data_IF_758734144795
#
_entry.id   IF_758734144795
#
_cell.length_a   1.000
_cell.length_b   1.000
_cell.length_c   1.000
_cell.angle_alpha   90.00
_cell.angle_beta   90.00
_cell.angle_gamma   90.00
#
_symmetry.space_group_name_H-M   'P 1'
#
loop_
_entity.id
_entity.type
_entity.pdbx_description
1 polymer ?
#
# COMPACT_ATOMS: atom_id res chain seq x y z
N UNK A 1 -9.37 29.93 -18.92
CA UNK A 1 -9.00 29.56 -17.93
C UNK A 1 -9.00 27.89 -17.63
N UNK A 2 -7.41 27.82 -17.38
CA UNK A 2 -6.57 26.64 -16.93
C UNK A 2 -6.82 26.34 -15.86
N UNK A 3 -7.56 25.62 -15.32
CA UNK A 3 -7.20 25.09 -13.45
C UNK A 3 -6.32 25.47 -12.38
N UNK A 4 -7.01 25.97 -11.07
CA UNK A 4 -6.10 25.74 -10.29
C UNK A 4 -5.45 25.09 -10.10
N UNK A 5 -4.53 24.15 -10.74
CA UNK A 5 -3.38 23.26 -10.61
C UNK A 5 -3.27 22.42 -9.93
N UNK A 6 -3.26 21.11 -9.45
CA UNK A 6 -2.63 20.51 -8.36
C UNK A 6 -0.81 20.35 -8.84
N UNK A 7 -0.28 21.51 -7.75
CA UNK A 7 1.09 21.50 -7.70
C UNK A 7 1.68 20.28 -7.28
N UNK A 8 3.13 20.47 -7.25
CA UNK A 8 3.92 18.92 -6.93
C UNK A 8 4.10 18.70 -5.62
N UNK A 9 4.01 20.21 -4.60
CA UNK A 9 4.15 19.63 -3.31
C UNK A 9 2.48 19.50 -2.71
N UNK A 10 1.25 19.73 -3.91
CA UNK A 10 0.08 19.60 -3.12
C UNK A 10 0.29 17.83 -3.64
N UNK A 11 0.75 17.30 -4.29
CA UNK A 11 0.81 15.87 -4.71
C UNK A 11 1.47 15.32 -3.32
N UNK A 12 2.60 15.86 -3.19
CA UNK A 12 4.03 15.12 -2.10
C UNK A 12 2.81 15.27 -0.94
N UNK A 13 2.47 16.57 -0.18
CA UNK A 13 1.82 16.34 0.90
C UNK A 13 0.33 15.61 0.93
N UNK A 14 -0.35 15.11 -0.13
CA UNK A 14 -1.24 13.86 -0.34
C UNK A 14 -0.94 13.21 -0.55
N UNK A 15 0.15 12.37 -1.03
CA UNK A 15 0.61 10.82 -1.08
C UNK A 15 1.11 10.43 0.76
N UNK A 16 1.88 11.58 1.52
CA UNK A 16 2.53 11.92 2.80
C UNK A 16 1.65 11.80 3.65
N UNK A 17 0.47 12.50 3.58
CA UNK A 17 -1.21 12.10 4.49
C UNK A 17 -1.57 10.89 4.05
N UNK A 18 -0.99 10.07 3.27
CA UNK A 18 -1.94 8.52 2.83
C UNK A 18 -1.65 7.63 4.32
N UNK A 19 -2.56 7.38 4.80
CA UNK A 19 -2.16 7.00 6.12
C UNK A 19 -1.99 5.39 5.41
N UNK A 20 -0.55 4.65 6.12
CA UNK A 20 -0.37 3.29 5.87
C UNK A 20 -1.34 2.18 5.55
N UNK A 21 -1.69 1.35 5.05
CA UNK A 21 -2.40 0.28 5.12
C UNK A 21 -2.24 -0.64 5.80
N UNK A 22 -3.09 -0.87 6.94
CA UNK A 22 -3.16 -1.40 8.00
C UNK A 22 -3.94 -2.72 7.89
N UNK A 23 -3.41 -4.10 7.33
CA UNK A 23 -3.97 -5.30 7.11
C UNK A 23 -3.54 -5.98 8.26
N UNK A 24 -4.29 -7.16 8.87
CA UNK A 24 -4.29 -8.00 9.90
C UNK A 24 -2.97 -8.84 9.62
N UNK A 25 -2.95 -9.33 8.18
CA UNK A 25 -1.66 -10.37 8.18
C UNK A 25 -0.42 -9.56 8.06
N UNK A 26 -0.29 -8.27 7.74
CA UNK A 26 0.70 -7.45 8.11
C UNK A 26 1.07 -6.97 9.34
N UNK A 27 0.62 -6.75 10.31
CA UNK A 27 0.23 -6.55 11.67
C UNK A 27 0.83 -7.82 12.23
N UNK A 28 0.42 -9.37 11.81
CA UNK A 28 0.78 -10.87 12.25
C UNK A 28 1.83 -10.90 11.79
N UNK A 29 2.72 -10.61 10.72
CA UNK A 29 4.01 -10.71 10.14
C UNK A 29 4.49 -9.67 10.88
N UNK A 30 4.49 -8.68 11.34
CA UNK A 30 5.28 -7.44 12.47
C UNK A 30 5.27 -7.90 13.69
N UNK A 31 4.48 -8.66 14.11
CA UNK A 31 4.11 -9.41 15.49
C UNK A 31 5.26 -11.19 15.68
N UNK A 32 5.55 -11.48 14.53
CA UNK A 32 6.37 -12.39 14.91
C UNK A 32 8.05 -12.09 14.39
N UNK A 33 8.51 -12.55 15.85
CA UNK A 33 9.99 -11.83 16.13
C UNK A 33 11.37 -12.64 15.45
N UNK A 34 10.53 -13.76 14.46
CA UNK A 34 11.61 -14.30 13.68
C UNK A 34 11.44 -14.73 12.33
N UNK A 35 12.25 -13.93 11.24
CA UNK A 35 11.82 -14.12 10.10
C UNK A 35 12.12 -15.85 9.72
N UNK A 36 11.04 -16.86 9.25
CA UNK A 36 10.85 -18.05 8.97
C UNK A 36 10.01 -18.86 10.20
N UNK A 37 9.89 -18.51 11.30
CA UNK A 37 8.66 -18.87 12.44
C UNK A 37 7.56 -18.27 12.02
N UNK A 38 6.55 -19.31 11.50
CA UNK A 38 5.16 -19.10 11.60
C UNK A 38 4.50 -19.26 13.28
N UNK A 39 3.69 -18.09 13.21
CA UNK A 39 2.84 -18.13 14.91
C UNK A 39 2.36 -19.74 14.80
N UNK A 40 2.59 -20.88 15.71
CA UNK A 40 2.68 -22.01 15.84
C UNK A 40 0.69 -21.89 16.68
N UNK A 41 0.68 -20.94 17.28
CA UNK A 41 -0.18 -20.75 18.10
C UNK A 41 -1.18 -19.82 17.52
N UNK A 42 -1.48 -19.39 16.61
CA UNK A 42 -2.29 -18.61 15.33
C UNK A 42 -3.58 -19.67 14.98
N UNK A 43 -4.74 -19.17 15.47
CA UNK A 43 -6.10 -19.40 15.28
C UNK A 43 -6.35 -19.57 13.82
N UNK A 44 -6.38 -20.63 13.20
CA UNK A 44 -6.73 -20.80 11.77
C UNK A 44 -7.42 -19.87 11.22
N UNK A 45 -8.94 -19.28 11.90
CA UNK A 45 -9.93 -18.61 11.61
C UNK A 45 -9.16 -16.99 11.38
N UNK A 46 -8.82 -16.82 12.08
CA UNK A 46 -7.71 -15.49 12.10
C UNK A 46 -6.15 -15.16 10.56
N UNK A 47 -5.94 -17.06 10.43
CA UNK A 47 -4.56 -17.20 9.43
C UNK A 47 -5.80 -16.70 8.35
N UNK A 48 -6.80 -17.42 8.30
CA UNK A 48 -7.74 -17.60 7.07
C UNK A 48 -8.16 -16.08 7.09
N UNK A 49 -8.33 -15.41 7.26
CA UNK A 49 -8.85 -13.71 7.54
C UNK A 49 -7.76 -12.82 6.77
N UNK A 50 -6.68 -13.00 7.64
CA UNK A 50 -5.62 -12.30 7.29
C UNK A 50 -5.06 -13.24 6.09
N UNK A 51 -5.46 -13.76 5.25
CA UNK A 51 -4.63 -14.13 4.25
C UNK A 51 -6.13 -13.58 2.77
N UNK A 52 -7.28 -13.88 3.76
CA UNK A 52 -8.79 -13.56 2.65
C UNK A 52 -8.03 -11.50 2.76
N UNK A 53 -7.80 -11.14 3.23
CA UNK A 53 -7.85 -9.80 3.53
C UNK A 53 -6.62 -9.20 2.46
N UNK A 54 -5.22 -9.83 2.36
CA UNK A 54 -4.36 -9.52 1.32
C UNK A 54 -4.80 -9.64 0.12
N UNK A 55 -5.26 -10.89 0.07
CA UNK A 55 -5.64 -11.34 -1.37
C UNK A 55 -6.50 -10.29 -1.97
N UNK A 56 -7.79 -9.60 -0.97
CA UNK A 56 -8.47 -9.18 -1.63
C UNK A 56 -8.10 -7.40 -1.58
N UNK A 57 -7.09 -7.03 -0.84
CA UNK A 57 -6.33 -5.67 -1.06
C UNK A 57 -5.61 -5.79 -2.42
N UNK A 58 -4.72 -7.14 -2.68
CA UNK A 58 -4.12 -7.19 -3.73
C UNK A 58 -4.73 -7.30 -5.15
N UNK A 59 -6.49 -7.82 -4.75
CA UNK A 59 -7.01 -7.66 -6.38
C UNK A 59 -7.58 -5.88 -6.64
N UNK A 60 -7.82 -5.31 -5.41
CA UNK A 60 -8.13 -4.10 -5.44
C UNK A 60 -6.78 -3.31 -6.36
N UNK A 61 -5.74 -3.49 -5.51
CA UNK A 61 -4.58 -2.90 -5.95
C UNK A 61 -4.27 -3.16 -7.82
N UNK A 62 -4.35 -4.07 -7.96
CA UNK A 62 -4.53 -4.82 -9.44
C UNK A 62 -5.03 -4.12 -10.50
N UNK A 63 -6.42 -3.65 -10.05
CA UNK A 63 -7.84 -3.55 -10.61
C UNK A 63 -7.43 -1.36 -10.86
N UNK A 64 -6.93 -1.05 -9.67
CA UNK A 64 -6.06 0.01 -9.47
C UNK A 64 -5.34 0.43 -10.51
N UNK A 65 -4.34 -0.73 -10.32
CA UNK A 65 -2.99 -0.07 -11.18
C UNK A 65 -3.26 -0.02 -13.08
N UNK A 66 -4.28 -1.02 -12.99
CA UNK A 66 -4.92 -1.58 -14.64
C UNK A 66 -5.67 -0.10 -15.01
N UNK A 67 -6.08 0.28 -14.30
CA UNK A 67 -7.16 1.65 -14.18
C UNK A 67 -5.60 3.00 -14.42
N UNK A 68 -5.36 3.24 -13.85
CA UNK A 68 -3.79 3.93 -13.78
C UNK A 68 -3.19 4.05 -14.69
N UNK A 69 -2.39 2.29 -15.83
CA UNK A 69 -2.08 2.33 -16.42
C UNK A 69 -2.15 2.88 -18.44
N UNK A 70 -3.49 3.67 -18.28
CA UNK A 70 -4.03 4.30 -19.48
C UNK A 70 -3.77 5.69 -18.99
N UNK A 71 -3.05 5.94 -18.38
CA UNK A 71 -2.75 7.60 -17.82
C UNK A 71 -1.74 8.21 -18.52
N UNK A 72 -1.36 9.15 -19.11
CA UNK A 72 -0.19 9.60 -19.07
C UNK A 72 0.75 9.79 -17.29
N UNK A 73 2.30 8.89 -17.15
CA UNK A 73 3.12 8.65 -16.15
C UNK A 73 3.40 10.19 -15.97
N UNK A 74 3.28 10.79 -14.69
CA UNK A 74 3.94 11.86 -14.40
C UNK A 74 5.48 11.41 -13.94
N UNK A 75 6.47 11.77 -14.35
CA UNK A 75 7.32 11.52 -13.56
C UNK A 75 7.80 12.31 -12.54
N UNK A 76 8.02 11.91 -11.17
CA UNK A 76 8.01 12.31 -9.99
C UNK A 76 9.46 12.52 -9.41
N UNK A 77 9.97 13.36 -10.86
CA UNK A 77 12.07 13.07 -10.09
C UNK A 77 12.58 13.82 -9.35
N UNK A 78 11.63 14.71 -8.47
CA UNK A 78 12.39 15.47 -7.50
C UNK A 78 11.68 15.02 -6.57
N UNK A 79 10.60 14.08 -5.81
CA UNK A 79 10.51 13.10 -5.18
C UNK A 79 11.58 12.17 -4.52
N UNK A 80 12.02 12.17 -3.12
CA UNK A 80 12.57 10.92 -2.25
C UNK A 80 11.39 10.32 -1.57
N UNK A 81 10.70 9.65 -1.83
CA UNK A 81 9.39 8.30 -1.04
C UNK A 81 10.31 7.28 -0.34
N UNK A 82 11.41 7.26 0.20
CA UNK A 82 11.88 5.92 0.93
C UNK A 82 11.38 4.93 1.21
N UNK A 83 9.80 5.21 1.86
CA UNK A 83 9.47 3.61 1.82
C UNK A 83 8.42 3.31 0.95
N UNK A 84 8.91 3.94 -0.37
CA UNK A 84 8.24 3.39 -1.79
C UNK A 84 9.79 2.80 -2.65
N UNK A 85 10.79 3.48 -2.31
CA UNK A 85 12.53 2.94 -3.11
C UNK A 85 12.26 3.80 -4.00
N UNK A 86 11.32 5.20 -3.93
CA UNK A 86 11.75 6.20 -5.33
C UNK A 86 11.93 7.25 -4.40
#
# INVERSE_FOLDING_TARGET
MFNSGMTVKSLRDCLAATAPVDLLGMRLLKACPQPGLYPTDLPRETLKEAVSEIVDYTGRCTGAARRLSHLAPIPLTTLTCLEFGL
#
